data_IF_370789702057
#
_entry.id   IF_370789702057
#
_cell.length_a   1.000
_cell.length_b   1.000
_cell.length_c   1.000
_cell.angle_alpha   90.00
_cell.angle_beta   90.00
_cell.angle_gamma   90.00
#
_symmetry.space_group_name_H-M   'P 1'
#
loop_
_entity.id
_entity.type
_entity.pdbx_description
1 polymer ?
#
# COMPACT_ATOMS: atom_id res chain seq x y z
N UNK A 1 28.27 6.99 0.09
CA UNK A 1 28.16 5.53 -0.19
C UNK A 1 29.38 4.62 0.63
N UNK A 2 28.80 3.94 1.26
CA UNK A 2 30.11 3.07 1.99
C UNK A 2 30.76 2.48 0.83
N UNK A 3 32.37 2.04 0.98
CA UNK A 3 33.43 1.67 0.52
C UNK A 3 33.55 0.16 0.82
N UNK A 4 34.17 -0.85 -0.24
CA UNK A 4 34.43 -2.26 -0.17
C UNK A 4 34.95 -2.41 1.28
N UNK A 5 35.76 -1.69 2.05
CA UNK A 5 36.58 -2.10 3.07
C UNK A 5 35.49 -1.42 4.73
N UNK A 6 34.60 -0.67 4.04
CA UNK A 6 33.59 -0.74 5.14
C UNK A 6 32.60 -1.84 5.25
N UNK A 7 32.07 -2.01 3.78
CA UNK A 7 31.27 -2.69 4.29
C UNK A 7 31.81 -4.20 4.94
N UNK A 8 33.20 -4.61 4.22
CA UNK A 8 33.61 -5.79 5.01
C UNK A 8 34.23 -6.06 6.57
N UNK A 9 34.08 -4.68 6.62
CA UNK A 9 34.47 -4.33 7.98
C UNK A 9 33.50 -4.35 8.94
N UNK A 10 31.94 -3.91 8.89
CA UNK A 10 31.01 -4.03 9.21
C UNK A 10 30.88 -5.56 9.28
N UNK A 11 30.74 -6.31 8.01
CA UNK A 11 30.25 -7.61 7.75
C UNK A 11 31.02 -9.12 9.19
N UNK A 12 32.72 -8.29 9.06
CA UNK A 12 33.09 -8.85 9.81
C UNK A 12 33.40 -8.96 11.37
N UNK A 13 32.56 -7.64 11.90
CA UNK A 13 32.30 -7.31 13.23
C UNK A 13 31.33 -8.02 13.68
N UNK A 14 30.03 -8.30 12.80
CA UNK A 14 28.86 -9.21 13.42
C UNK A 14 29.19 -10.87 12.76
N UNK A 15 30.13 -11.22 12.40
CA UNK A 15 30.35 -12.49 12.71
C UNK A 15 31.69 -12.58 13.95
N UNK A 16 32.04 -12.34 13.89
CA UNK A 16 33.30 -12.47 14.95
C UNK A 16 33.05 -11.81 16.22
N UNK A 17 31.61 -10.93 16.77
CA UNK A 17 31.27 -10.79 18.22
C UNK A 17 30.26 -10.78 18.54
N UNK A 18 29.62 -11.19 19.31
CA UNK A 18 27.86 -11.72 19.78
C UNK A 18 26.93 -10.58 19.32
N UNK A 19 27.42 -9.37 19.13
CA UNK A 19 26.92 -8.27 18.52
C UNK A 19 25.28 -8.35 18.25
N UNK A 20 24.41 -8.14 18.11
CA UNK A 20 23.38 -7.61 17.06
C UNK A 20 23.95 -6.79 15.90
N UNK A 21 22.83 -6.76 14.98
CA UNK A 21 22.81 -5.93 13.80
C UNK A 21 22.71 -4.22 13.85
N UNK A 22 22.08 -3.91 15.20
CA UNK A 22 21.76 -2.69 15.66
C UNK A 22 23.20 -2.32 16.65
N UNK A 23 23.59 -2.95 17.37
CA UNK A 23 25.05 -3.15 17.83
C UNK A 23 25.70 -2.74 17.05
N UNK A 24 26.19 -3.71 15.89
CA UNK A 24 27.43 -3.18 15.00
C UNK A 24 26.98 -2.31 14.14
N UNK A 25 25.53 -1.66 13.96
CA UNK A 25 25.66 -0.35 13.39
C UNK A 25 26.01 0.55 15.06
N UNK A 26 25.41 0.54 15.35
CA UNK A 26 25.69 1.94 16.73
C UNK A 26 26.95 1.79 17.15
N UNK A 27 28.32 0.70 16.47
CA UNK A 27 29.47 0.68 17.38
C UNK A 27 30.23 1.47 16.08
N UNK A 28 29.89 1.12 14.59
CA UNK A 28 31.00 1.84 13.65
C UNK A 28 29.67 3.31 13.21
N UNK A 29 28.73 3.41 13.47
CA UNK A 29 28.18 4.87 13.04
C UNK A 29 27.73 4.59 11.55
N UNK A 30 28.02 3.03 11.45
CA UNK A 30 27.75 2.98 9.63
C UNK A 30 27.26 1.30 9.78
N UNK A 31 26.79 1.33 8.83
CA UNK A 31 25.80 1.60 7.54
C UNK A 31 24.67 1.68 8.00
N UNK A 32 23.55 1.76 7.72
CA UNK A 32 22.02 1.39 8.11
C UNK A 32 21.75 -0.07 8.53
N UNK A 33 20.94 -0.33 9.36
CA UNK A 33 20.30 -1.72 9.76
C UNK A 33 19.66 -3.13 8.56
N UNK A 34 19.62 -1.94 7.40
CA UNK A 34 18.93 -2.73 6.42
C UNK A 34 19.87 -3.01 5.57
N UNK A 35 20.95 -1.59 5.25
CA UNK A 35 22.10 -1.73 4.51
C UNK A 35 22.95 -3.34 5.07
N UNK A 36 23.16 -3.29 5.98
CA UNK A 36 23.62 -4.64 7.02
C UNK A 36 22.95 -5.80 6.66
N UNK A 37 22.24 -5.99 6.86
CA UNK A 37 21.66 -6.99 6.34
C UNK A 37 21.19 -7.68 5.29
N UNK A 38 21.48 -6.26 4.06
CA UNK A 38 21.62 -6.89 2.40
C UNK A 38 23.28 -7.72 2.54
N UNK A 39 24.00 -6.61 3.41
CA UNK A 39 25.64 -7.12 3.08
C UNK A 39 25.40 -8.86 3.47
N UNK A 40 24.86 -8.51 4.73
CA UNK A 40 24.95 -10.16 5.25
C UNK A 40 24.34 -11.18 4.58
N UNK A 41 23.17 -10.95 3.86
CA UNK A 41 23.03 -11.96 3.47
C UNK A 41 23.49 -12.33 1.82
N UNK A 42 24.52 -11.38 1.33
CA UNK A 42 25.37 -11.60 -0.16
C UNK A 42 26.80 -12.83 0.87
N UNK A 43 26.48 -12.72 2.53
CA UNK A 43 28.19 -13.07 2.59
C UNK A 43 27.51 -14.73 2.68
N UNK A 44 28.74 -15.93 2.02
CA UNK A 44 28.38 -16.89 2.13
C UNK A 44 27.78 -17.92 3.36
N UNK A 45 28.32 -17.44 4.92
CA UNK A 45 28.45 -17.83 5.76
C UNK A 45 27.20 -17.43 6.37
N UNK A 46 26.92 -16.81 5.91
CA UNK A 46 25.17 -15.98 6.42
C UNK A 46 24.71 -17.13 5.29
N UNK A 47 24.73 -17.81 4.68
CA UNK A 47 23.90 -18.84 3.37
C UNK A 47 23.49 -19.88 4.68
N UNK A 48 22.24 -20.27 5.41
CA UNK A 48 21.79 -21.39 5.77
C UNK A 48 21.58 -21.24 7.20
N UNK A 49 22.20 -20.16 8.55
CA UNK A 49 22.52 -20.33 9.98
C UNK A 49 22.00 -18.88 10.71
N UNK A 50 20.77 -19.03 10.27
CA UNK A 50 20.61 -17.86 11.56
C UNK A 50 20.72 -18.26 12.76
N UNK A 51 22.03 -19.27 13.51
CA UNK A 51 22.05 -19.33 14.40
C UNK A 51 23.87 -18.12 15.07
N UNK A 52 22.80 -17.07 15.74
CA UNK A 52 23.96 -16.45 16.29
C UNK A 52 24.86 -17.31 17.03
N UNK A 53 26.06 -17.19 17.19
CA UNK A 53 27.10 -18.04 18.08
C UNK A 53 26.69 -18.05 19.80
N UNK A 54 26.31 -19.32 20.10
CA UNK A 54 25.83 -20.10 21.03
C UNK A 54 26.36 -19.04 22.52
N UNK A 55 25.38 -18.14 23.28
CA UNK A 55 26.91 -17.09 24.39
C UNK A 55 26.71 -18.10 25.08
N UNK A 56 28.04 -18.13 25.86
CA UNK A 56 28.73 -19.22 26.82
C UNK A 56 28.09 -18.87 27.94
N UNK A 57 28.00 -20.37 28.78
CA UNK A 57 27.37 -20.10 30.39
C UNK A 57 27.63 -19.31 31.12
N UNK A 58 29.00 -19.37 30.97
CA UNK A 58 29.65 -18.11 32.23
C UNK A 58 28.98 -16.57 31.84
N UNK A 59 28.55 -15.97 31.07
CA UNK A 59 27.65 -14.77 30.32
C UNK A 59 26.43 -14.91 30.86
N UNK A 60 25.96 -16.06 30.73
CA UNK A 60 24.56 -16.30 31.52
C UNK A 60 24.76 -16.10 32.64
N UNK A 61 25.86 -16.60 33.67
CA UNK A 61 25.74 -16.98 34.85
C UNK A 61 26.04 -15.28 35.57
N UNK A 62 26.78 -14.91 34.82
CA UNK A 62 27.31 -13.36 35.37
C UNK A 62 26.38 -12.59 34.82
N UNK A 63 25.07 -12.70 33.68
CA UNK A 63 24.07 -11.55 34.02
C UNK A 63 23.01 -11.78 34.91
N UNK A 64 22.67 -13.35 35.33
CA UNK A 64 22.00 -13.21 36.58
C UNK A 64 22.70 -13.10 38.10
N UNK A 65 23.67 -12.90 37.91
CA UNK A 65 24.66 -12.72 38.89
C UNK A 65 24.58 -10.98 39.47
N UNK A 66 24.21 -10.34 38.27
CA UNK A 66 24.67 -8.60 38.21
C UNK A 66 23.19 -8.34 38.62
N UNK A 67 22.13 -9.21 38.33
CA UNK A 67 20.66 -8.76 38.15
C UNK A 67 20.29 -9.65 39.63
N UNK A 68 20.65 -10.39 39.98
CA UNK A 68 19.93 -10.60 41.59
C UNK A 68 20.93 -9.80 42.29
N UNK A 69 22.05 -9.52 42.36
CA UNK A 69 23.27 -8.38 42.61
C UNK A 69 22.18 -6.96 42.91
N UNK A 70 20.90 -6.65 42.25
CA UNK A 70 19.98 -5.34 42.02
C UNK A 70 20.58 -4.82 41.19
N UNK A 71 20.87 -4.97 39.85
CA UNK A 71 21.16 -4.23 38.82
C UNK A 71 20.17 -4.67 37.78
N UNK A 72 19.87 -2.95 36.93
CA UNK A 72 18.51 -3.32 36.28
C UNK A 72 19.15 -4.08 34.75
N UNK A 73 18.37 -4.96 34.72
CA UNK A 73 18.55 -5.63 33.29
C UNK A 73 18.74 -5.10 31.50
N UNK A 74 18.60 -3.79 31.79
CA UNK A 74 18.98 -3.00 31.07
C UNK A 74 20.78 -2.70 31.45
N UNK A 75 20.91 -2.21 31.97
CA UNK A 75 22.22 -1.97 32.61
C UNK A 75 23.29 -3.48 32.62
N UNK A 76 23.01 -4.49 33.16
CA UNK A 76 23.45 -5.60 32.75
C UNK A 76 23.52 -6.34 31.21
N UNK A 77 22.64 -6.09 30.45
CA UNK A 77 22.62 -6.44 29.46
C UNK A 77 23.74 -5.64 28.84
N UNK A 78 23.75 -4.10 28.93
CA UNK A 78 24.79 -3.41 28.50
C UNK A 78 26.15 -4.12 28.84
N UNK A 79 26.31 -3.89 29.92
CA UNK A 79 27.74 -4.07 30.55
C UNK A 79 28.19 -5.73 29.90
N UNK A 80 27.35 -6.58 29.61
CA UNK A 80 28.26 -8.00 29.09
C UNK A 80 27.79 -7.94 27.43
N UNK A 81 27.34 -6.58 26.90
CA UNK A 81 27.11 -6.75 25.13
C UNK A 81 26.12 -7.52 24.96
N UNK A 82 25.48 -8.06 25.73
CA UNK A 82 24.22 -9.02 25.40
C UNK A 82 22.77 -8.07 24.59
N UNK A 83 21.65 -8.59 24.49
CA UNK A 83 20.25 -7.96 24.42
C UNK A 83 19.52 -8.11 25.50
N UNK A 84 19.08 -7.19 26.21
CA UNK A 84 18.55 -6.71 27.26
C UNK A 84 16.81 -8.14 26.85
N UNK A 85 16.92 -8.85 25.87
CA UNK A 85 15.47 -9.97 25.88
C UNK A 85 16.59 -10.90 25.95
N UNK A 86 17.39 -11.66 25.62
CA UNK A 86 18.22 -12.67 26.67
C UNK A 86 18.63 -12.71 27.91
N UNK A 87 18.82 -11.45 28.61
CA UNK A 87 18.81 -11.26 30.06
C UNK A 87 17.37 -11.92 31.01
N UNK A 88 16.65 -10.87 30.05
CA UNK A 88 15.06 -11.26 30.63
C UNK A 88 14.74 -12.90 30.44
N UNK A 89 15.36 -13.55 29.29
CA UNK A 89 14.91 -14.99 29.36
C UNK A 89 16.00 -15.63 29.99
N UNK A 90 16.79 -15.23 30.27
CA UNK A 90 18.08 -16.32 31.11
C UNK A 90 17.61 -15.65 32.52
N UNK A 91 16.96 -14.72 33.01
CA UNK A 91 16.38 -14.67 34.44
C UNK A 91 15.06 -14.74 34.56
N UNK A 92 14.63 -15.22 33.66
CA UNK A 92 13.25 -16.36 33.55
C UNK A 92 13.23 -17.78 34.03
N UNK A 93 14.48 -18.33 32.48
CA UNK A 93 14.84 -19.50 32.74
C UNK A 93 15.26 -20.27 33.96
N UNK A 94 16.25 -19.08 34.91
CA UNK A 94 17.03 -19.36 35.99
C UNK A 94 15.73 -19.77 37.34
N UNK A 95 14.78 -18.91 37.25
CA UNK A 95 13.78 -18.85 38.57
C UNK A 95 12.63 -20.03 38.18
N UNK A 96 12.18 -20.40 36.74
CA UNK A 96 11.70 -21.87 36.99
C UNK A 96 12.56 -23.12 36.57
N UNK A 97 13.73 -23.39 36.66
CA UNK A 97 14.38 -24.44 36.87
C UNK A 97 16.02 -24.31 37.50
N UNK A 98 16.16 -22.86 37.77
CA UNK A 98 18.04 -23.01 38.36
C UNK A 98 18.92 -23.02 36.99
N UNK A 99 19.79 -22.99 38.08
CA UNK A 99 21.42 -23.04 36.88
C UNK A 99 21.18 -23.97 36.03
N UNK A 100 20.57 -25.25 35.85
CA UNK A 100 20.37 -26.14 35.12
C UNK A 100 19.57 -25.74 33.98
N UNK A 101 18.59 -25.18 33.88
CA UNK A 101 17.75 -24.49 32.54
C UNK A 101 18.38 -23.31 32.11
N UNK A 102 19.92 -22.71 32.14
CA UNK A 102 20.87 -22.05 31.53
C UNK A 102 21.82 -22.73 30.45
N UNK A 103 22.28 -24.10 30.90
CA UNK A 103 22.64 -24.75 29.62
C UNK A 103 22.04 -24.38 28.00
N UNK A 104 23.07 -24.07 27.25
CA UNK A 104 22.73 -23.78 26.04
C UNK A 104 22.13 -25.52 25.18
N UNK A 105 21.02 -24.98 25.04
CA UNK A 105 20.18 -25.95 24.24
C UNK A 105 20.50 -25.79 23.12
N UNK A 106 21.13 -26.82 22.02
CA UNK A 106 21.39 -26.71 20.15
C UNK A 106 19.75 -27.13 20.07
N UNK A 107 19.70 -26.12 19.66
CA UNK A 107 17.97 -26.76 19.07
C UNK A 107 18.11 -27.23 17.69
N UNK A 108 18.84 -27.09 16.82
CA UNK A 108 19.32 -28.38 15.71
C UNK A 108 19.46 -30.33 16.26
N UNK A 109 20.14 -30.17 17.43
CA UNK A 109 20.32 -31.66 18.04
C UNK A 109 18.76 -32.36 18.76
N UNK A 110 17.64 -31.82 18.03
CA UNK A 110 16.41 -32.90 19.01
C UNK A 110 15.44 -33.28 17.92
N UNK A 111 16.04 -33.38 16.82
CA UNK A 111 15.36 -34.02 15.64
C UNK A 111 15.29 -35.99 16.00
N UNK A 112 16.29 -36.05 17.38
CA UNK A 112 16.44 -37.84 17.17
C UNK A 112 16.42 -37.83 18.41
N UNK A 113 15.76 -38.45 19.22
CA UNK A 113 15.37 -39.29 20.62
C UNK A 113 14.55 -38.25 21.15
N UNK A 114 13.58 -37.91 21.28
CA UNK A 114 12.56 -37.96 22.77
C UNK A 114 12.32 -39.44 23.22
N UNK A 115 13.26 -39.86 24.58
CA UNK A 115 12.90 -40.41 25.68
C UNK A 115 11.57 -40.59 26.13
N UNK A 116 10.53 -41.16 25.73
CA UNK A 116 9.12 -41.26 26.02
C UNK A 116 9.02 -41.11 27.71
N UNK A 117 8.76 -40.70 28.38
CA UNK A 117 8.27 -41.21 29.81
C UNK A 117 7.97 -42.54 30.30
N UNK A 118 8.67 -43.52 30.64
CA UNK A 118 8.63 -44.84 30.89
C UNK A 118 7.38 -44.45 32.25
N UNK A 119 6.21 -44.91 32.00
CA UNK A 119 4.85 -45.60 32.39
C UNK A 119 5.47 -46.81 32.97
N UNK A 120 5.54 -47.12 34.50
CA UNK A 120 5.52 -48.18 34.87
C UNK A 120 4.59 -49.25 34.78
N UNK A 121 4.96 -50.93 34.19
CA UNK A 121 4.60 -51.76 34.30
C UNK A 121 3.51 -52.06 35.85
N UNK A 122 2.56 -51.97 35.64
CA UNK A 122 1.79 -53.18 36.55
C UNK A 122 0.69 -53.85 35.39
N UNK A 123 0.82 -55.34 35.49
CA UNK A 123 0.02 -55.97 34.81
C UNK A 123 -0.98 -56.28 34.82
N UNK A 124 -1.76 -56.58 33.91
CA UNK A 124 -3.54 -57.08 33.96
C UNK A 124 -3.81 -56.54 33.06
N UNK A 125 -4.82 -57.31 32.15
CA UNK A 125 -5.82 -57.40 31.70
C UNK A 125 -5.43 -56.83 30.05
N UNK A 126 -5.78 -57.65 28.89
CA UNK A 126 -5.87 -58.05 27.47
C UNK A 126 -6.82 -57.28 26.93
N UNK A 127 -7.52 -57.27 27.44
CA UNK A 127 -8.73 -56.60 27.10
C UNK A 127 -8.83 -55.23 26.53
N UNK A 128 -8.04 -54.16 27.09
CA UNK A 128 -7.88 -52.39 26.84
C UNK A 128 -7.50 -52.07 26.13
N UNK A 129 -6.18 -52.59 25.37
CA UNK A 129 -5.04 -52.42 24.12
C UNK A 129 -6.38 -52.11 23.10
N UNK A 130 -6.94 -52.94 22.54
CA UNK A 130 -8.13 -52.73 21.41
C UNK A 130 -8.90 -51.57 21.15
N UNK A 131 -9.15 -50.97 22.91
CA UNK A 131 -10.30 -50.48 22.64
C UNK A 131 -9.25 -48.92 23.15
N UNK A 132 -8.31 -48.74 23.74
CA UNK A 132 -7.39 -47.67 23.67
C UNK A 132 -7.23 -47.04 22.71
N UNK A 133 -6.56 -48.02 21.63
CA UNK A 133 -5.86 -48.04 20.28
C UNK A 133 -7.29 -47.20 19.53
N UNK A 134 -8.23 -48.08 19.51
CA UNK A 134 -9.50 -47.54 18.42
C UNK A 134 -9.80 -45.81 18.78
N UNK A 135 -9.60 -45.53 20.37
CA UNK A 135 -9.69 -44.33 20.86
C UNK A 135 -8.64 -43.34 20.76
N UNK A 136 -7.26 -44.24 20.54
CA UNK A 136 -6.30 -43.09 19.85
C UNK A 136 -6.54 -43.08 18.54
N UNK A 137 -7.01 -43.79 17.21
CA UNK A 137 -7.26 -43.62 15.88
C UNK A 137 -8.46 -42.43 15.91
N UNK A 138 -9.47 -42.76 16.35
CA UNK A 138 -10.68 -41.34 16.22
C UNK A 138 -9.77 -39.86 16.84
N UNK A 139 -9.22 -40.08 17.86
CA UNK A 139 -8.34 -38.86 18.08
C UNK A 139 -7.57 -38.08 17.04
N UNK A 140 -6.93 -39.31 16.81
CA UNK A 140 -5.84 -38.64 15.30
C UNK A 140 -6.78 -38.30 13.98
N UNK A 141 -7.72 -39.53 13.74
CA UNK A 141 -8.58 -38.93 12.72
C UNK A 141 -9.17 -37.44 12.97
N UNK A 142 -9.84 -37.26 14.08
CA UNK A 142 -10.44 -36.02 13.77
C UNK A 142 -9.34 -35.31 14.28
N UNK A 143 -8.31 -34.86 14.61
CA UNK A 143 -7.12 -34.20 14.70
C UNK A 143 -6.55 -33.77 13.00
N UNK A 144 -5.86 -34.72 12.91
CA UNK A 144 -6.30 -34.47 10.90
C UNK A 144 -7.49 -34.00 10.18
N UNK A 145 -8.19 -34.48 10.59
CA UNK A 145 -9.86 -33.36 9.45
C UNK A 145 -9.59 -32.36 10.36
N UNK A 146 -9.37 -31.93 11.28
CA UNK A 146 -9.39 -30.19 12.06
C UNK A 146 -8.33 -29.52 11.13
N UNK A 147 -7.01 -30.03 11.08
CA UNK A 147 -5.89 -29.63 10.65
C UNK A 147 -5.98 -29.48 9.60
N UNK A 148 -6.64 -30.14 8.66
CA UNK A 148 -7.06 -30.23 7.31
C UNK A 148 -8.45 -28.93 6.75
N UNK A 149 -9.27 -28.74 7.78
CA UNK A 149 -10.36 -27.34 7.34
C UNK A 149 -9.54 -26.20 8.20
N UNK A 150 -8.77 -26.50 8.86
CA UNK A 150 -7.61 -25.03 9.74
C UNK A 150 -7.19 -24.67 8.59
N UNK A 151 -6.14 -25.26 7.63
CA UNK A 151 -5.58 -25.51 5.98
C UNK A 151 -6.18 -24.18 5.48
N UNK A 152 -7.62 -25.24 4.83
CA UNK A 152 -8.52 -24.61 4.05
C UNK A 152 -8.88 -23.31 4.18
N UNK A 153 -9.38 -23.11 5.61
CA UNK A 153 -9.40 -21.63 6.15
C UNK A 153 -8.27 -20.34 5.89
N UNK A 154 -7.40 -20.92 6.50
CA UNK A 154 -6.00 -20.61 6.00
C UNK A 154 -6.15 -20.43 4.08
N UNK A 155 -5.90 -20.96 3.67
CA UNK A 155 -5.48 -20.92 2.08
C UNK A 155 -6.62 -19.87 1.21
N UNK A 156 -8.08 -19.92 1.74
CA UNK A 156 -9.10 -18.75 1.44
C UNK A 156 -8.56 -17.45 2.19
N UNK A 157 -7.91 -17.44 3.18
CA UNK A 157 -7.34 -15.88 3.27
C UNK A 157 -6.06 -15.67 3.32
N UNK A 158 -5.31 -15.07 1.81
CA UNK A 158 -3.95 -15.04 2.16
C UNK A 158 -2.61 -13.98 2.71
N UNK A 159 -3.98 -13.79 3.70
CA UNK A 159 -3.15 -12.67 4.93
C UNK A 159 -2.92 -13.84 5.80
N UNK A 160 -3.64 -14.84 6.52
CA UNK A 160 -3.80 -15.55 7.13
C UNK A 160 -2.69 -16.26 7.87
N UNK A 161 -2.21 -16.15 9.09
CA UNK A 161 -0.90 -16.88 9.70
C UNK A 161 -1.41 -18.09 10.25
N UNK A 162 -1.27 -19.27 10.07
CA UNK A 162 -1.45 -20.43 10.95
C UNK A 162 -1.14 -20.64 11.88
N UNK A 163 0.06 -20.02 12.40
CA UNK A 163 0.05 -19.64 13.98
C UNK A 163 -0.60 -18.62 14.46
N UNK A 164 -1.55 -17.80 14.02
CA UNK A 164 -1.91 -17.02 14.66
C UNK A 164 -3.36 -17.23 14.20
N UNK A 165 -3.90 -17.97 14.45
CA UNK A 165 -5.18 -17.52 13.76
C UNK A 165 -6.26 -17.29 14.92
N UNK A 166 -7.11 -16.26 14.84
CA UNK A 166 -8.08 -15.64 15.38
C UNK A 166 -9.04 -16.62 16.02
N UNK A 167 -9.51 -16.68 17.39
CA UNK A 167 -11.10 -17.09 17.53
C UNK A 167 -11.85 -16.96 16.55
N UNK A 168 -12.18 -16.63 16.21
CA UNK A 168 -13.35 -16.24 15.11
C UNK A 168 -12.59 -17.12 13.57
N UNK A 169 -11.47 -17.39 13.61
CA UNK A 169 -10.67 -18.10 12.70
C UNK A 169 -10.82 -19.58 12.68
N UNK A 170 -10.61 -19.95 14.11
CA UNK A 170 -10.96 -21.25 14.40
C UNK A 170 -11.94 -21.83 14.81
N UNK A 171 -13.04 -21.01 15.37
CA UNK A 171 -14.61 -20.94 14.59
C UNK A 171 -15.03 -21.62 14.02
N UNK A 172 -14.76 -21.57 12.44
CA UNK A 172 -14.98 -21.84 11.23
C UNK A 172 -14.74 -23.29 10.92
N UNK A 173 -13.71 -23.67 11.47
CA UNK A 173 -13.79 -25.60 10.97
C UNK A 173 -14.43 -26.23 12.04
N UNK A 174 -14.70 -25.23 13.15
CA UNK A 174 -15.38 -26.45 14.24
C UNK A 174 -16.49 -26.29 13.87
N UNK A 175 -17.55 -25.11 13.15
CA UNK A 175 -18.74 -25.16 12.77
C UNK A 175 -19.28 -25.86 11.61
N UNK A 176 -17.69 -26.35 10.50
CA UNK A 176 -18.25 -27.33 9.23
C UNK A 176 -18.48 -28.71 9.76
N UNK A 177 -17.27 -29.15 11.00
CA UNK A 177 -17.19 -30.42 11.46
C UNK A 177 -18.24 -30.72 12.28
N UNK A 178 -18.61 -29.76 13.35
CA UNK A 178 -20.28 -30.01 14.19
C UNK A 178 -21.11 -31.35 14.16
N UNK A 179 -21.50 -31.13 12.16
CA UNK A 179 -22.03 -32.22 12.50
C UNK A 179 -21.58 -33.72 12.30
N UNK A 180 -20.10 -33.79 12.30
CA UNK A 180 -19.66 -35.23 12.77
C UNK A 180 -18.85 -35.32 13.79
N UNK A 181 -18.40 -34.28 14.62
CA UNK A 181 -17.15 -34.66 15.78
C UNK A 181 -17.89 -33.23 17.25
N UNK A 182 -17.98 -33.71 17.78
CA UNK A 182 -18.16 -33.28 19.02
C UNK A 182 -17.15 -31.33 19.12
N UNK A 183 -18.31 -30.42 19.04
CA UNK A 183 -17.66 -28.91 19.28
C UNK A 183 -16.23 -28.73 20.21
N UNK A 184 -16.80 -29.66 21.46
CA UNK A 184 -16.09 -29.44 22.76
C UNK A 184 -14.32 -30.03 22.53
N UNK A 185 -14.49 -31.35 21.96
CA UNK A 185 -13.19 -31.75 21.50
C UNK A 185 -12.82 -31.09 20.62
N UNK A 186 -13.02 -30.52 19.75
CA UNK A 186 -12.60 -29.47 18.71
C UNK A 186 -12.11 -28.34 19.18
N UNK A 187 -13.07 -27.43 20.09
CA UNK A 187 -12.61 -26.30 20.93
C UNK A 187 -11.12 -26.71 21.81
N UNK A 188 -11.02 -28.06 22.44
CA UNK A 188 -10.09 -28.08 23.42
C UNK A 188 -8.82 -28.25 22.24
N UNK A 189 -8.86 -29.19 21.28
CA UNK A 189 -7.67 -28.91 20.27
C UNK A 189 -6.71 -28.02 19.92
N UNK A 190 -7.97 -27.37 19.45
CA UNK A 190 -7.43 -25.52 18.89
C UNK A 190 -7.33 -24.53 20.00
N UNK A 191 -7.85 -24.80 21.60
CA UNK A 191 -7.28 -24.17 22.03
C UNK A 191 -8.45 -22.71 22.39
N UNK A 192 -9.34 -22.68 22.62
CA UNK A 192 -11.06 -22.08 22.20
C UNK A 192 -11.12 -22.27 23.12
N UNK A 193 -11.46 -21.14 24.13
CA UNK A 193 -12.70 -21.44 25.41
C UNK A 193 -13.92 -21.53 24.92
N UNK A 194 -14.92 -22.84 25.36
CA UNK A 194 -16.32 -22.71 24.93
C UNK A 194 -17.22 -21.44 24.89
N UNK A 195 -17.11 -20.35 25.75
CA UNK A 195 -17.49 -19.52 25.85
C UNK A 195 -17.24 -18.07 24.77
N UNK A 196 -15.92 -18.83 24.11
CA UNK A 196 -15.60 -17.88 23.17
C UNK A 196 -15.79 -18.05 21.46
N UNK A 197 -16.04 -19.80 21.82
CA UNK A 197 -16.79 -20.47 20.48
C UNK A 197 -17.82 -19.99 20.09
N UNK A 198 -19.20 -20.16 21.04
CA UNK A 198 -20.47 -19.66 21.05
C UNK A 198 -20.47 -18.51 21.00
N UNK A 199 -19.81 -17.54 21.23
CA UNK A 199 -19.72 -15.89 21.24
C UNK A 199 -19.39 -15.60 19.61
N UNK A 200 -18.01 -16.66 19.25
CA UNK A 200 -17.89 -16.06 17.40
C UNK A 200 -18.59 -16.99 16.87
N UNK A 201 -19.22 -18.23 16.83
CA UNK A 201 -20.28 -18.87 16.54
C UNK A 201 -21.71 -18.29 15.84
N UNK A 202 -22.11 -17.38 16.89
CA UNK A 202 -23.52 -16.86 16.96
C UNK A 202 -23.06 -15.77 16.22
N UNK A 203 -22.35 -15.20 15.97
CA UNK A 203 -22.06 -14.01 15.11
C UNK A 203 -21.48 -14.14 13.68
N UNK A 204 -20.99 -15.61 13.20
CA UNK A 204 -20.61 -15.80 12.06
C UNK A 204 -21.57 -15.54 11.23
N UNK A 205 -22.49 -15.82 10.97
CA UNK A 205 -23.78 -15.35 9.84
C UNK A 205 -24.03 -13.58 9.87
N UNK A 206 -23.06 -12.98 11.34
CA UNK A 206 -23.67 -11.52 11.04
C UNK A 206 -22.43 -11.07 10.26
N UNK A 207 -23.02 -10.12 9.26
CA UNK A 207 -21.48 -9.09 9.00
C UNK A 207 -21.87 -8.18 9.59
N UNK A 208 -20.85 -7.57 10.55
CA UNK A 208 -21.11 -6.32 11.01
C UNK A 208 -20.77 -4.88 10.68
N UNK A 209 -20.42 -5.04 8.91
CA UNK A 209 -20.36 -3.77 7.73
C UNK A 209 -21.85 -4.32 7.13
N UNK A 210 -22.80 -5.19 6.77
CA UNK A 210 -23.69 -5.14 6.36
C UNK A 210 -24.32 -4.04 5.24
N UNK A 211 -24.82 -3.37 6.50
CA UNK A 211 -24.97 -1.28 6.17
C UNK A 211 -23.95 -0.50 5.51
N UNK A 212 -22.86 -0.90 5.88
CA UNK A 212 -21.86 -0.24 5.10
C UNK A 212 -21.32 -0.81 4.05
N UNK A 213 -21.07 -1.73 3.68
CA UNK A 213 -21.32 -2.15 2.56
C UNK A 213 -21.83 -2.07 0.91
N UNK A 214 -23.90 -1.77 1.79
CA UNK A 214 -24.29 -1.14 0.71
C UNK A 214 -24.10 0.31 0.48
N UNK A 215 -23.45 1.07 1.78
CA UNK A 215 -23.32 2.44 1.24
C UNK A 215 -21.95 2.53 0.88
N UNK A 216 -21.14 1.52 0.59
CA UNK A 216 -19.72 1.40 -0.39
C UNK A 216 -19.95 0.96 -1.38
N UNK A 217 -21.08 -0.02 -1.76
CA UNK A 217 -21.19 -0.17 -2.91
C UNK A 217 -21.79 1.02 -3.62
N UNK A 218 -23.13 1.57 -3.29
CA UNK A 218 -23.89 2.74 -3.68
C UNK A 218 -22.98 4.05 -3.91
N UNK A 219 -22.04 4.22 -3.45
CA UNK A 219 -20.92 5.19 -3.27
C UNK A 219 -19.91 4.74 -4.75
N UNK A 220 -19.82 3.45 -5.21
CA UNK A 220 -19.25 3.10 -5.81
C UNK A 220 -19.28 3.62 -7.15
N UNK A 221 -20.74 2.48 -7.28
CA UNK A 221 -21.38 2.62 -8.33
C UNK A 221 -22.56 4.41 -8.54
N UNK A 222 -22.37 5.54 -8.07
CA UNK A 222 -22.83 6.87 -8.13
C UNK A 222 -21.02 7.28 -8.89
N UNK A 223 -19.94 6.58 -8.56
CA UNK A 223 -19.30 7.16 -9.30
C UNK A 223 -18.68 6.59 -10.19
N UNK A 224 -19.72 6.07 -10.92
CA UNK A 224 -19.18 5.08 -12.51
C UNK A 224 -17.77 3.80 -11.97
N UNK A 225 -17.81 3.90 -10.81
CA UNK A 225 -16.43 2.57 -11.04
C UNK A 225 -14.92 3.32 -10.49
N UNK A 226 -15.90 4.94 -10.48
CA UNK A 226 -14.48 5.78 -10.80
C UNK A 226 -13.65 5.90 -9.22
N UNK A 227 -14.36 5.74 -8.29
CA UNK A 227 -13.48 5.87 -7.37
C UNK A 227 -12.90 4.77 -6.76
N UNK A 228 -11.38 4.86 -5.62
CA UNK A 228 -10.74 4.00 -4.98
C UNK A 228 -11.13 4.19 -3.42
N UNK A 229 -10.88 3.43 -2.79
CA UNK A 229 -11.24 3.32 -1.20
C UNK A 229 -11.09 4.73 -0.74
N UNK A 230 -10.05 5.25 -0.78
CA UNK A 230 -9.69 6.92 -0.42
C UNK A 230 -11.13 7.78 -0.59
N UNK A 231 -11.13 7.48 -2.13
CA UNK A 231 -12.54 8.74 -2.48
C UNK A 231 -13.60 7.93 -1.63
N UNK A 232 -14.17 6.94 -1.82
CA UNK A 232 -14.95 6.50 -0.98
C UNK A 232 -15.01 6.62 0.39
N UNK A 233 -14.23 6.21 1.02
CA UNK A 233 -14.42 7.07 2.62
C UNK A 233 -14.43 8.26 3.04
N UNK A 234 -14.23 9.11 1.64
CA UNK A 234 -14.17 10.90 1.75
C UNK A 234 -15.53 11.05 1.71
N UNK A 235 -16.00 10.18 0.74
CA UNK A 235 -17.85 10.25 0.25
C UNK A 235 -18.51 10.07 1.23
N UNK A 236 -18.79 8.74 1.71
CA UNK A 236 -19.14 8.18 2.70
C UNK A 236 -19.17 9.46 4.47
N UNK A 237 -17.88 9.57 4.24
CA UNK A 237 -17.89 10.62 5.93
C UNK A 237 -17.82 9.62 7.08
N UNK A 238 -17.80 8.56 6.80
CA UNK A 238 -17.27 7.44 8.04
C UNK A 238 -15.89 7.63 8.81
N UNK A 239 -16.36 7.16 10.02
CA UNK A 239 -15.16 7.35 10.90
C UNK A 239 -14.37 5.81 10.96
N UNK A 240 -15.08 4.98 9.99
CA UNK A 240 -14.02 3.61 9.69
C UNK A 240 -12.73 3.71 8.98
N UNK A 241 -12.04 3.02 9.37
CA UNK A 241 -10.68 2.77 9.00
C UNK A 241 -10.54 3.04 7.61
N UNK A 242 -9.27 3.28 6.66
CA UNK A 242 -9.39 2.78 5.26
C UNK A 242 -9.04 1.46 5.18
N UNK A 243 -8.49 0.63 5.90
CA UNK A 243 -8.38 -0.69 5.86
C UNK A 243 -9.67 -1.16 5.94
N UNK A 244 -10.84 -1.06 6.49
CA UNK A 244 -12.25 -1.50 6.51
C UNK A 244 -12.79 -1.35 5.45
N UNK A 245 -12.86 -0.46 4.68
CA UNK A 245 -13.46 0.25 3.31
C UNK A 245 -12.83 -0.78 2.68
N UNK A 246 -11.37 -0.72 2.49
CA UNK A 246 -10.59 -1.43 1.28
C UNK A 246 -10.55 -3.20 1.07
N UNK A 247 -10.94 -3.59 2.54
CA UNK A 247 -11.57 -5.14 2.75
C UNK A 247 -13.11 -5.14 1.88
N UNK A 248 -13.89 -4.16 2.81
CA UNK A 248 -15.20 -4.50 2.12
C UNK A 248 -15.01 -4.36 0.59
N UNK A 249 -14.40 -3.33 -0.35
CA UNK A 249 -14.36 -3.26 -1.76
C UNK A 249 -13.63 -4.81 -2.40
N UNK A 250 -12.52 -4.94 -1.73
CA UNK A 250 -11.82 -6.05 -2.20
C UNK A 250 -12.93 -7.14 -2.25
N UNK A 251 -13.18 -7.68 -0.62
CA UNK A 251 -14.42 -8.55 -0.76
C UNK A 251 -15.53 -8.63 -1.77
N UNK A 252 -16.04 -7.66 -2.15
CA UNK A 252 -17.11 -7.47 -2.80
C UNK A 252 -16.70 -7.31 -4.48
N UNK A 253 -15.61 -7.21 -4.81
CA UNK A 253 -15.10 -6.93 -6.24
C UNK A 253 -15.05 -5.84 -6.84
N UNK A 254 -14.90 -4.52 -6.11
CA UNK A 254 -15.24 -3.11 -5.95
C UNK A 254 -13.91 -2.77 -6.36
N UNK A 255 -13.58 -3.00 -8.01
CA UNK A 255 -12.32 -2.41 -8.47
C UNK A 255 -12.19 -1.40 -9.39
N UNK A 256 -11.65 -0.31 -8.76
CA UNK A 256 -11.78 0.92 -9.38
C UNK A 256 -10.64 0.71 -10.50
N UNK A 257 -11.15 1.39 -12.11
CA UNK A 257 -9.67 1.46 -12.94
C UNK A 257 -8.74 1.72 -12.55
N UNK A 258 -7.18 1.24 -12.52
CA UNK A 258 -5.66 1.94 -12.36
C UNK A 258 -5.15 1.34 -13.62
N UNK A 259 -4.86 2.38 -14.08
CA UNK A 259 -3.81 2.18 -15.31
C UNK A 259 -2.59 1.30 -14.45
N UNK A 260 -2.13 -0.12 -15.08
CA UNK A 260 -1.06 -0.35 -15.31
C UNK A 260 0.29 0.10 -15.32
N UNK A 261 1.14 0.90 -14.42
CA UNK A 261 2.27 1.42 -14.70
C UNK A 261 3.28 1.02 -16.39
N UNK A 262 3.23 1.39 -16.78
CA UNK A 262 3.79 1.25 -18.32
C UNK A 262 5.56 1.64 -17.70
N UNK A 263 6.39 0.47 -17.73
CA UNK A 263 8.12 0.80 -17.30
C UNK A 263 8.34 2.24 -18.57
N UNK A 264 8.33 3.18 -17.90
CA UNK A 264 9.09 4.48 -18.56
C UNK A 264 10.49 4.12 -19.53
N UNK A 265 10.46 3.38 -20.79
CA UNK A 265 11.28 3.13 -21.58
C UNK A 265 11.93 4.88 -22.30
N UNK A 266 13.12 5.36 -20.85
CA UNK A 266 13.95 6.57 -21.42
C UNK A 266 14.52 6.56 -22.85
N UNK A 267 13.49 7.73 -23.80
CA UNK A 267 14.93 7.43 -25.00
C UNK A 267 16.24 7.85 -24.52
N UNK A 268 17.37 6.54 -24.66
CA UNK A 268 18.47 7.02 -24.60
C UNK A 268 19.28 7.60 -26.14
N UNK A 269 18.70 8.85 -26.14
CA UNK A 269 19.81 9.71 -27.49
C UNK A 269 20.00 10.65 -26.89
N UNK A 270 20.98 10.94 -27.94
CA UNK A 270 22.02 12.00 -27.46
C UNK A 270 21.17 13.37 -26.82
N UNK A 271 21.07 13.66 -25.58
CA UNK A 271 20.56 15.00 -24.98
C UNK A 271 21.55 16.62 -25.38
N UNK A 272 21.28 17.08 -26.09
CA UNK A 272 22.09 18.65 -26.13
C UNK A 272 22.00 19.38 -24.31
N UNK A 273 22.61 20.03 -23.76
CA UNK A 273 22.67 20.13 -22.84
C UNK A 273 21.20 21.73 -22.59
N UNK A 274 20.20 21.24 -21.57
CA UNK A 274 19.33 21.93 -21.88
C UNK A 274 19.66 23.56 -21.06
N UNK A 275 19.46 24.88 -22.49
CA UNK A 275 19.39 25.91 -20.98
C UNK A 275 18.52 26.17 -19.89
N UNK A 276 19.14 27.18 -19.21
CA UNK A 276 17.89 27.04 -17.90
C UNK A 276 16.99 27.35 -17.82
N UNK A 277 15.78 26.61 -16.89
CA UNK A 277 14.57 26.79 -17.06
C UNK A 277 13.96 27.78 -16.19
N UNK A 278 13.63 29.12 -16.58
CA UNK A 278 13.35 30.15 -15.77
C UNK A 278 11.38 29.88 -15.42
N UNK A 279 11.17 29.14 -15.65
CA UNK A 279 9.55 28.68 -15.10
C UNK A 279 9.74 28.11 -13.80
N UNK A 280 11.05 27.16 -13.61
CA UNK A 280 11.29 27.14 -12.41
C UNK A 280 10.49 25.45 -11.63
N UNK A 281 9.71 24.82 -12.71
CA UNK A 281 8.93 23.58 -12.28
C UNK A 281 7.80 23.79 -11.87
N UNK A 282 7.31 25.40 -11.19
CA UNK A 282 6.80 25.73 -10.45
C UNK A 282 5.13 25.89 -11.50
N UNK A 283 4.19 24.67 -10.86
CA UNK A 283 3.35 24.78 -11.54
C UNK A 283 1.91 25.17 -10.38
N UNK A 284 2.90 25.85 -9.37
CA UNK A 284 1.68 25.84 -8.29
C UNK A 284 1.42 27.24 -7.94
N UNK A 285 0.22 27.57 -8.06
CA UNK A 285 -0.60 28.60 -8.69
C UNK A 285 -1.31 28.92 -6.88
N UNK A 286 -0.94 30.20 -6.03
CA UNK A 286 -1.46 30.38 -5.09
C UNK A 286 -3.18 30.72 -5.12
N UNK A 287 -3.67 31.72 -6.13
CA UNK A 287 -4.73 31.89 -6.45
C UNK A 287 -5.23 31.64 -7.90
N UNK A 288 -6.45 31.17 -8.45
CA UNK A 288 -7.45 31.43 -9.50
C UNK A 288 -6.85 31.77 -10.26
N UNK A 289 -6.61 31.70 -11.61
CA UNK A 289 -6.72 32.27 -12.68
C UNK A 289 -5.09 33.43 -12.78
N UNK A 290 -4.55 32.68 -11.90
CA UNK A 290 -3.05 32.73 -11.90
C UNK A 290 -2.21 32.39 -13.11
N UNK A 291 -2.10 31.04 -12.90
CA UNK A 291 -1.56 30.15 -14.08
C UNK A 291 -2.08 29.09 -14.59
N UNK A 292 -2.45 29.15 -15.99
CA UNK A 292 -2.91 28.23 -16.62
C UNK A 292 -2.41 27.35 -17.87
N UNK A 293 -2.81 26.68 -17.55
CA UNK A 293 -1.96 25.26 -18.33
C UNK A 293 -3.10 24.50 -19.84
N UNK A 294 -2.12 24.62 -21.03
CA UNK A 294 -3.20 23.80 -21.85
C UNK A 294 -2.28 22.63 -22.78
N UNK A 295 -2.57 21.55 -23.28
CA UNK A 295 -2.41 20.77 -23.79
C UNK A 295 -3.33 20.17 -25.21
N UNK A 296 -3.19 19.50 -25.94
CA UNK A 296 -3.66 19.05 -26.93
C UNK A 296 -3.37 16.93 -26.80
N UNK A 297 -4.93 16.50 -26.79
CA UNK A 297 -4.58 15.07 -26.65
C UNK A 297 -5.65 14.53 -27.56
N UNK A 298 -5.02 13.46 -27.88
CA UNK A 298 -6.04 12.26 -29.17
C UNK A 298 -6.88 11.13 -28.11
N UNK A 299 -8.34 11.21 -28.85
CA UNK A 299 -9.23 9.85 -28.22
C UNK A 299 -9.16 9.34 -29.52
N UNK A 300 -9.08 8.13 -28.94
CA UNK A 300 -9.64 7.53 -30.32
C UNK A 300 -11.57 6.81 -30.26
N UNK A 301 -11.49 6.88 -31.67
CA UNK A 301 -13.18 6.93 -31.75
C UNK A 301 -13.08 5.43 -32.80
N UNK A 302 -14.49 4.95 -33.13
CA UNK A 302 -14.17 4.05 -34.12
C UNK A 302 -14.54 4.64 -35.44
N UNK A 303 -14.77 5.67 -35.83
CA UNK A 303 -14.89 6.14 -37.20
C UNK A 303 -13.86 7.52 -37.39
N UNK A 304 -12.64 6.99 -36.50
CA UNK A 304 -11.66 8.46 -36.56
C UNK A 304 -11.11 8.81 -35.28
N UNK A 305 -10.74 10.00 -34.84
CA UNK A 305 -10.21 10.53 -33.84
C UNK A 305 -11.03 11.69 -33.67
N UNK A 306 -11.07 12.09 -32.01
CA UNK A 306 -11.07 13.31 -31.36
C UNK A 306 -10.40 13.61 -30.59
N UNK A 307 -9.72 15.15 -31.27
CA UNK A 307 -9.13 15.91 -30.07
C UNK A 307 -9.15 16.70 -28.99
N UNK A 308 -8.94 16.67 -27.85
CA UNK A 308 -9.56 17.82 -27.01
C UNK A 308 -8.55 18.68 -26.94
N UNK A 309 -8.69 20.23 -26.23
CA UNK A 309 -7.63 21.38 -25.99
C UNK A 309 -8.82 21.66 -25.03
N UNK A 310 -7.95 21.42 -23.82
CA UNK A 310 -8.45 21.90 -22.33
C UNK A 310 -7.56 23.10 -22.20
N UNK A 311 -7.88 23.94 -21.18
CA UNK A 311 -7.32 25.21 -20.47
C UNK A 311 -7.52 25.02 -19.08
N UNK A 312 -6.83 24.35 -18.05
CA UNK A 312 -6.37 23.84 -16.78
C UNK A 312 -6.18 24.90 -15.90
N UNK A 313 -6.52 25.67 -14.59
CA UNK A 313 -6.13 26.41 -14.19
C UNK A 313 -5.31 25.58 -12.70
N UNK A 314 -3.95 26.10 -12.66
CA UNK A 314 -3.41 24.95 -11.99
C UNK A 314 -3.17 25.51 -10.41
N UNK A 315 -4.21 26.40 -10.00
CA UNK A 315 -4.54 26.17 -8.70
C UNK A 315 -5.41 25.10 -8.10
N UNK A 316 -6.30 24.88 -8.25
CA UNK A 316 -7.35 23.73 -8.13
C UNK A 316 -7.59 23.01 -9.02
N UNK A 317 -6.72 22.84 -10.93
CA UNK A 317 -7.18 21.88 -12.05
C UNK A 317 -7.99 21.84 -12.09
N UNK A 318 -8.98 23.04 -12.08
CA UNK A 318 -11.10 23.40 -12.62
C UNK A 318 -10.39 23.20 -14.16
N UNK A 319 -10.85 22.62 -15.43
CA UNK A 319 -11.25 22.81 -16.30
C UNK A 319 -11.79 24.41 -16.61
N UNK A 320 -11.17 25.41 -17.12
CA UNK A 320 -12.10 26.61 -17.51
C UNK A 320 -12.49 27.03 -18.82
N UNK A 321 -12.16 26.48 -19.39
CA UNK A 321 -12.82 26.07 -20.72
C UNK A 321 -11.88 24.97 -21.65
N UNK A 322 -12.56 24.53 -22.66
CA UNK A 322 -12.19 23.61 -23.86
C UNK A 322 -12.65 23.74 -24.84
N UNK A 323 -12.71 23.04 -25.90
CA UNK A 323 -12.62 22.44 -27.02
C UNK A 323 -12.01 21.50 -27.66
N UNK A 324 -13.20 20.72 -28.37
CA UNK A 324 -12.99 19.08 -28.83
C UNK A 324 -13.27 19.54 -30.39
N UNK A 325 -12.80 18.52 -31.58
CA UNK A 325 -12.75 18.56 -32.56
C UNK A 325 -12.35 17.15 -33.16
N UNK A 326 -12.56 16.99 -35.06
CA UNK A 326 -11.97 16.14 -35.67
C UNK A 326 -9.88 16.18 -35.90
N UNK A 327 -9.94 17.29 -35.82
CA UNK A 327 -8.49 17.18 -35.91
C UNK A 327 -7.94 18.23 -34.70
N UNK A 328 -6.60 18.58 -34.76
CA UNK A 328 -5.50 18.89 -33.95
C UNK A 328 -4.67 20.43 -34.88
N UNK A 329 -5.77 21.35 -35.15
CA UNK A 329 -5.78 22.70 -35.81
C UNK A 329 -5.48 23.73 -35.11
N UNK A 330 -5.11 24.83 -35.78
CA UNK A 330 -5.71 26.08 -35.08
C UNK A 330 -6.51 26.46 -34.76
N UNK A 331 -7.86 26.58 -35.21
CA UNK A 331 -9.16 27.00 -34.96
C UNK A 331 -9.32 26.08 -33.43
N UNK A 332 -9.17 24.71 -33.42
CA UNK A 332 -8.99 24.58 -32.28
C UNK A 332 -8.66 24.78 -30.82
N UNK A 333 -7.52 25.52 -31.08
CA UNK A 333 -6.94 26.06 -29.77
C UNK A 333 -7.13 27.69 -29.49
N UNK A 334 -7.36 28.32 -30.72
CA UNK A 334 -8.10 29.70 -30.71
C UNK A 334 -9.34 29.76 -30.03
N UNK A 335 -10.15 28.84 -30.82
CA UNK A 335 -11.66 28.80 -30.13
C UNK A 335 -11.52 28.30 -28.18
N UNK A 336 -10.45 27.96 -28.25
CA UNK A 336 -10.50 27.31 -26.42
C UNK A 336 -10.36 28.98 -26.03
N UNK A 337 -8.95 29.33 -26.37
CA UNK A 337 -8.19 30.30 -26.24
C UNK A 337 -9.47 31.49 -25.96
N UNK A 338 -10.34 32.04 -26.74
CA UNK A 338 -11.25 32.96 -26.68
C UNK A 338 -12.15 32.37 -25.20
N UNK A 339 -12.62 31.08 -25.43
CA UNK A 339 -13.62 30.29 -24.45
C UNK A 339 -13.52 31.06 -22.92
N UNK A 340 -11.95 30.73 -22.64
CA UNK A 340 -11.12 30.60 -21.66
C UNK A 340 -10.62 32.18 -21.27
N UNK A 341 -10.74 33.23 -22.14
CA UNK A 341 -10.19 34.32 -22.08
C UNK A 341 -11.87 34.93 -21.24
N UNK A 342 -13.24 34.36 -21.69
CA UNK A 342 -14.26 35.15 -21.68
C UNK A 342 -14.75 34.81 -20.27
N UNK A 343 -14.23 33.48 -20.07
CA UNK A 343 -14.58 32.93 -18.42
C UNK A 343 -13.64 34.02 -17.21
N UNK A 344 -12.60 34.20 -17.53
CA UNK A 344 -12.22 35.28 -16.84
C UNK A 344 -12.68 36.46 -16.08
N UNK A 345 -12.22 36.73 -14.33
CA UNK A 345 -12.73 38.20 -14.62
C UNK A 345 -12.25 39.24 -14.85
N UNK A 346 -12.88 40.53 -14.85
CA UNK A 346 -11.95 41.57 -15.45
C UNK A 346 -10.88 41.93 -14.52
N UNK A 347 -9.68 42.52 -15.63
CA UNK A 347 -8.31 42.73 -14.85
C UNK A 347 -7.11 41.96 -14.38
N UNK A 348 -7.66 40.33 -14.67
CA UNK A 348 -6.77 39.21 -14.53
C UNK A 348 -6.16 39.15 -15.57
N UNK A 349 -4.95 38.57 -15.79
CA UNK A 349 -3.80 38.31 -17.01
C UNK A 349 -2.96 37.03 -16.33
N UNK A 350 -4.11 35.63 -16.48
CA UNK A 350 -3.16 34.62 -16.31
C UNK A 350 -2.09 34.31 -17.23
N UNK A 351 -1.10 33.49 -16.55
CA UNK A 351 0.07 33.11 -17.19
C UNK A 351 -0.02 32.02 -17.99
N UNK A 352 -0.12 31.78 -18.95
CA UNK A 352 -0.51 30.58 -20.17
C UNK A 352 0.66 30.23 -20.66
N UNK A 353 0.55 28.95 -19.66
CA UNK A 353 1.76 27.98 -19.85
C UNK A 353 1.31 26.69 -21.17
N UNK A 354 2.33 26.30 -22.51
CA UNK A 354 2.25 25.58 -23.51
C UNK A 354 3.16 24.62 -23.68
N UNK A 355 3.02 23.34 -24.07
CA UNK A 355 4.52 22.28 -24.15
C UNK A 355 4.62 23.23 -25.84
N UNK A 356 4.67 24.23 -25.94
CA UNK A 356 5.20 24.65 -27.53
C UNK A 356 4.83 24.20 -28.55
N UNK A 357 3.99 22.96 -28.53
CA UNK A 357 3.54 22.67 -29.84
C UNK A 357 3.56 23.53 -30.25
N UNK A 358 3.70 23.19 -32.07
CA UNK A 358 3.40 23.99 -33.04
C UNK A 358 2.02 25.08 -33.27
N UNK A 359 1.06 24.69 -32.60
CA UNK A 359 -0.61 25.49 -32.42
C UNK A 359 0.15 26.66 -31.83
N UNK A 360 0.77 26.85 -30.52
CA UNK A 360 1.13 28.02 -29.98
C UNK A 360 2.06 28.84 -30.24
N UNK A 361 2.87 28.24 -31.31
CA UNK A 361 3.85 29.06 -32.33
C UNK A 361 2.84 29.95 -33.21
N UNK A 362 1.57 29.85 -33.65
CA UNK A 362 1.05 30.27 -34.63
C UNK A 362 0.88 32.08 -34.50
N UNK A 363 1.10 32.41 -35.53
CA UNK A 363 0.75 33.80 -35.52
C UNK A 363 -0.49 34.46 -35.03
N UNK A 364 -1.41 33.68 -35.45
CA UNK A 364 -2.85 33.48 -34.73
C UNK A 364 -3.33 34.00 -33.43
N UNK A 365 -2.42 32.69 -32.67
CA UNK A 365 -2.82 32.24 -31.35
C UNK A 365 -1.69 33.56 -30.29
N UNK A 366 -0.52 33.89 -30.79
CA UNK A 366 -0.66 35.31 -30.32
C UNK A 366 -0.92 36.12 -30.35
N UNK A 367 -1.53 36.92 -31.28
CA UNK A 367 -2.10 38.21 -31.88
C UNK A 367 -3.69 37.87 -30.74
N UNK A 368 -4.55 36.49 -30.94
CA UNK A 368 -5.05 36.37 -29.40
C UNK A 368 -4.96 36.29 -28.23
N UNK A 369 -3.89 36.28 -27.72
CA UNK A 369 -2.87 36.28 -26.47
C UNK A 369 -2.98 37.42 -26.34
N UNK A 370 -2.63 38.67 -27.02
CA UNK A 370 -2.21 39.82 -26.85
C UNK A 370 -3.40 40.57 -26.80
N UNK A 371 -4.50 40.47 -27.66
CA UNK A 371 -5.67 40.94 -27.78
C UNK A 371 -6.64 40.65 -26.17
N UNK A 372 -6.33 39.57 -25.86
CA UNK A 372 -7.27 38.85 -24.96
C UNK A 372 -6.22 39.69 -23.46
N UNK A 373 -5.35 39.68 -23.34
CA UNK A 373 -4.47 40.62 -22.66
C UNK A 373 -3.88 38.85 -21.73
N UNK A 374 -3.30 38.23 -22.26
CA UNK A 374 -3.03 37.19 -21.18
C UNK A 374 -1.14 37.03 -21.67
N UNK A 375 -0.80 36.61 -20.00
CA UNK A 375 0.87 36.64 -20.50
C UNK A 375 1.30 35.43 -20.81
N UNK A 376 2.70 35.29 -21.68
CA UNK A 376 2.96 34.06 -22.13
C UNK A 376 4.45 34.18 -21.29
N UNK A 377 4.77 32.90 -20.91
CA UNK A 377 6.11 32.57 -20.24
C UNK A 377 7.19 33.39 -21.10
N UNK A 378 8.00 34.34 -20.62
CA UNK A 378 9.34 34.84 -21.45
C UNK A 378 10.27 33.82 -21.11
N UNK A 379 10.46 32.76 -21.57
CA UNK A 379 12.01 31.62 -21.66
C UNK A 379 12.08 30.54 -22.93
N UNK A 380 13.29 30.69 -22.74
CA UNK A 380 13.86 30.19 -23.97
C UNK A 380 13.46 28.16 -24.09
N UNK A 381 14.16 27.82 -25.12
CA UNK A 381 13.34 26.54 -25.50
C UNK A 381 12.78 25.12 -24.88
N UNK A 382 11.59 25.04 -24.66
CA UNK A 382 11.22 24.20 -24.08
C UNK A 382 11.60 22.40 -23.96
N UNK A 383 11.53 21.85 -22.46
CA UNK A 383 11.64 20.39 -22.20
C UNK A 383 10.36 19.74 -22.15
N UNK A 384 10.25 18.47 -22.20
CA UNK A 384 8.88 17.93 -22.16
C UNK A 384 9.05 17.52 -21.02
N UNK A 385 9.48 17.99 -20.00
CA UNK A 385 9.19 17.67 -18.67
C UNK A 385 7.88 18.56 -17.46
N UNK A 386 8.21 20.11 -18.83
CA UNK A 386 7.14 20.99 -18.40
C UNK A 386 6.09 21.07 -18.21
N UNK A 387 5.11 19.81 -19.09
CA UNK A 387 3.69 19.79 -18.83
C UNK A 387 3.26 18.53 -18.20
N UNK A 388 3.91 18.25 -17.07
CA UNK A 388 3.81 16.84 -16.07
C UNK A 388 2.18 16.96 -15.57
N UNK A 389 1.46 18.39 -15.08
CA UNK A 389 0.17 18.52 -14.99
C UNK A 389 -0.66 18.30 -16.14
N UNK A 390 -0.76 18.62 -17.51
CA UNK A 390 -1.41 18.28 -18.14
C UNK A 390 -1.56 16.84 -18.86
N UNK A 391 -0.38 16.23 -19.01
CA UNK A 391 -0.30 15.06 -18.84
C UNK A 391 -0.45 13.98 -17.92
N UNK A 392 -0.61 14.71 -16.82
CA UNK A 392 -1.09 14.13 -15.62
C UNK A 392 -2.81 13.89 -15.50
N UNK A 393 -3.51 14.85 -16.02
CA UNK A 393 -5.02 15.22 -15.92
C UNK A 393 -5.46 14.41 -17.16
N UNK A 394 -4.53 14.53 -18.33
CA UNK A 394 -4.82 13.57 -19.46
C UNK A 394 -5.17 12.41 -19.42
N UNK A 395 -4.41 11.66 -18.29
CA UNK A 395 -3.74 9.98 -17.70
C UNK A 395 -4.87 9.63 -16.94
N UNK A 396 -5.40 10.64 -16.04
CA UNK A 396 -6.75 10.36 -15.26
C UNK A 396 -7.90 10.48 -16.06
N UNK A 397 -7.69 11.20 -17.07
CA UNK A 397 -9.47 11.25 -17.64
C UNK A 397 -9.69 10.05 -18.20
N UNK A 398 -8.20 9.52 -18.90
CA UNK A 398 -8.49 8.19 -19.78
C UNK A 398 -8.39 6.98 -19.07
N UNK A 399 -7.85 7.18 -17.99
CA UNK A 399 -8.01 5.95 -17.10
C UNK A 399 -9.69 5.73 -16.31
N UNK A 400 -10.31 7.21 -15.82
CA UNK A 400 -11.27 6.63 -15.35
C UNK A 400 -12.35 6.85 -15.59
N UNK A 401 -12.06 7.66 -17.20
CA UNK A 401 -13.49 7.28 -18.32
C UNK A 401 -13.04 6.86 -19.32
N UNK A 402 -12.20 7.54 -20.55
CA UNK A 402 -12.25 6.98 -21.63
C UNK A 402 -11.71 5.09 -22.05
N UNK A 403 -10.92 4.94 -21.42
CA UNK A 403 -10.71 3.01 -21.47
C UNK A 403 -11.62 2.31 -20.68
N UNK A 404 -12.37 2.76 -19.37
CA UNK A 404 -13.43 1.62 -18.71
C UNK A 404 -14.68 1.71 -19.86
N UNK A 405 -14.88 2.77 -20.37
CA UNK A 405 -16.11 3.05 -21.06
C UNK A 405 -16.07 2.95 -22.60
N UNK A 406 -14.76 2.55 -23.01
CA UNK A 406 -14.40 2.38 -24.29
C UNK A 406 -14.72 2.77 -25.25
N UNK A 407 -14.46 3.97 -24.97
CA UNK A 407 -14.71 5.22 -26.37
C UNK A 407 -14.75 4.55 -27.28
N UNK A 408 -13.62 4.37 -28.13
CA UNK A 408 -13.01 3.23 -29.25
C UNK A 408 -13.83 2.80 -29.69
N UNK A 409 -14.51 1.73 -29.01
CA UNK A 409 -16.29 1.32 -29.67
C UNK A 409 -17.42 2.36 -30.67
N UNK A 410 -17.27 3.94 -29.88
CA UNK A 410 -18.17 5.05 -30.10
C UNK A 410 -17.96 5.42 -31.28
N UNK A 411 -18.96 6.47 -31.88
CA UNK A 411 -18.78 7.70 -32.90
C UNK A 411 -18.02 8.78 -32.26
N UNK A 412 -17.21 9.19 -32.98
CA UNK A 412 -16.62 10.97 -32.92
C UNK A 412 -17.73 11.59 -32.19
N UNK A 413 -19.58 11.73 -32.77
CA UNK A 413 -20.55 12.50 -31.93
C UNK A 413 -20.43 12.08 -30.97
N UNK A 414 -20.44 11.13 -30.64
CA UNK A 414 -20.67 9.85 -29.67
C UNK A 414 -19.27 10.51 -28.00
N UNK A 415 -18.40 10.48 -28.68
CA UNK A 415 -17.35 10.83 -27.74
C UNK A 415 -16.97 12.61 -27.66
N UNK A 416 -17.80 13.22 -28.46
CA UNK A 416 -17.45 14.50 -28.27
C UNK A 416 -18.74 14.81 -27.02
N UNK A 417 -20.00 14.43 -26.90
CA UNK A 417 -20.74 14.48 -25.97
C UNK A 417 -20.08 13.45 -24.47
N UNK A 418 -19.39 12.41 -24.83
CA UNK A 418 -19.22 11.87 -23.75
C UNK A 418 -17.50 12.70 -22.98
N UNK A 419 -16.90 14.03 -23.62
CA UNK A 419 -16.05 14.45 -23.24
C UNK A 419 -16.95 15.53 -22.41
N UNK A 420 -18.02 15.90 -22.37
CA UNK A 420 -18.27 17.15 -21.80
C UNK A 420 -19.16 16.70 -20.74
N UNK A 421 -19.72 15.58 -20.56
CA UNK A 421 -19.87 15.50 -19.53
C UNK A 421 -18.82 14.69 -18.57
N UNK A 422 -17.92 13.70 -19.04
CA UNK A 422 -16.65 13.76 -18.03
C UNK A 422 -15.85 15.00 -17.98
N UNK A 423 -15.97 16.48 -18.35
CA UNK A 423 -15.48 17.24 -18.09
C UNK A 423 -16.25 18.15 -16.62
N UNK A 424 -17.72 18.02 -16.93
CA UNK A 424 -18.67 18.38 -16.21
C UNK A 424 -18.32 17.82 -15.05
N UNK A 425 -18.80 16.36 -14.73
CA UNK A 425 -18.18 15.65 -13.76
C UNK A 425 -16.95 15.91 -12.96
N UNK A 426 -15.52 15.98 -14.15
CA UNK A 426 -14.35 16.34 -13.11
C UNK A 426 -14.76 17.80 -12.42
N UNK A 427 -14.95 18.61 -13.50
CA UNK A 427 -15.68 20.14 -12.44
C UNK A 427 -16.27 19.96 -11.38
N UNK A 428 -17.15 19.64 -11.46
CA UNK A 428 -18.38 19.50 -10.19
C UNK A 428 -18.54 18.63 -9.27
N UNK A 429 -18.15 17.16 -9.76
CA UNK A 429 -18.55 16.36 -8.75
C UNK A 429 -16.76 15.33 -8.23
N UNK A 430 -15.84 15.49 -9.38
CA UNK A 430 -14.47 14.62 -8.58
C UNK A 430 -13.85 15.23 -7.34
N UNK A 431 -13.72 14.36 -6.56
CA UNK A 431 -13.27 14.92 -5.13
C UNK A 431 -11.39 14.72 -5.47
N UNK A 432 -10.79 15.26 -5.05
CA UNK A 432 -9.31 15.57 -5.06
C UNK A 432 -9.29 15.65 -3.70
N UNK A 433 -7.95 14.77 -3.34
CA UNK A 433 -7.49 14.90 -1.71
C UNK A 433 -6.84 16.18 -1.69
N UNK A 434 -5.87 17.06 -2.16
CA UNK A 434 -5.34 18.58 -2.75
C UNK A 434 -6.50 19.37 -2.38
N UNK A 435 -7.82 19.28 -2.52
CA UNK A 435 -8.60 20.13 -2.44
C UNK A 435 -9.26 19.61 -1.28
N UNK A 436 -8.71 18.84 -0.23
CA UNK A 436 -9.74 18.57 0.74
C UNK A 436 -10.60 17.33 0.70
N UNK A 437 -11.17 16.88 -0.58
CA UNK A 437 -11.71 16.29 -1.00
C UNK A 437 -13.26 16.75 -1.45
N UNK A 438 -12.82 18.09 -1.56
CA UNK A 438 -13.61 19.00 -2.97
C UNK A 438 -13.78 18.20 -4.25
N UNK A 439 -14.74 18.96 -5.26
CA UNK A 439 -14.34 19.36 -6.55
C UNK A 439 -13.59 20.55 -6.72
N UNK A 440 -13.06 21.02 -7.99
CA UNK A 440 -12.56 21.98 -7.87
C UNK A 440 -13.96 23.24 -7.90
N UNK A 441 -14.92 23.09 -8.50
CA UNK A 441 -16.16 23.84 -8.32
C UNK A 441 -16.39 24.15 -6.46
N UNK A 442 -16.44 23.10 -6.14
CA UNK A 442 -17.19 23.26 -4.28
C UNK A 442 -15.23 23.70 -3.30
N UNK A 443 -14.38 23.37 -4.53
CA UNK A 443 -13.58 24.41 -3.50
C UNK A 443 -13.67 25.66 -3.85
N UNK A 444 -13.27 26.60 -5.00
CA UNK A 444 -13.56 27.70 -5.04
C UNK A 444 -14.93 28.26 -4.22
N UNK A 445 -16.10 27.50 -4.60
CA UNK A 445 -17.42 28.03 -3.57
C UNK A 445 -16.84 27.92 -2.04
N UNK A 446 -16.26 27.26 -1.26
CA UNK A 446 -15.96 27.13 0.02
C UNK A 446 -14.86 28.65 0.30
N UNK A 447 -13.90 28.68 -0.96
CA UNK A 447 -13.49 29.62 -0.91
C UNK A 447 -13.92 31.10 -0.77
N UNK A 448 -14.84 31.22 -1.36
CA UNK A 448 -16.00 32.42 -1.58
C UNK A 448 -16.11 33.06 -2.77
N UNK A 449 -15.13 32.61 -3.98
CA UNK A 449 -14.77 32.17 -4.83
C UNK A 449 -16.10 32.20 -6.34
N UNK A 450 -16.29 33.25 -6.96
CA UNK A 450 -16.83 33.08 -8.18
C UNK A 450 -16.82 31.55 -8.66
N UNK A 451 -17.42 30.41 -9.23
CA UNK A 451 -17.23 29.01 -9.32
C UNK A 451 -17.50 28.63 -11.32
#
# INVERSE_FOLDING_TARGET
MSGPEERERAVELYFTTPMTTAQVVEHLGYPTRQCLKRWLAKDPRYAGSMAKPIIPLETRTKAIELVLGGMRRKRAAKRLGVSIGAVHNWVKAYREGGMAALQPRNRNASQSNKPSPRRSRNAGVVCDDAEALRRRVEELELENTLMREVVEVAEKDPGTDLRRLSNREKTLPVDRLRPVYSPGSMTCLLGIAPSGYHYHHARLSIDKYAGLRTEVAEAFAASKGRYGYRRIKATLRTGVSEKVIRRIMKEDGLTAHVPKRRGYGSYEGETTPAPGNLADRDFMAERPNEKWLTDITEIKARDGKVYLSPMIDCHDGKIVAYTAGSGPNAELADRMLVKAAETRPEGVKPLVHSDRGCHCRWPGWLDLMERSGLTRPTGAKGCSPDNAAAEGFFGRMKTESVYPERWEERTRDEVLVLIDDCIRWYNHERIKQSLGWMSPVQYRQSQGMAA
#
